data_IF_784435872167
#
_entry.id   IF_784435872167
#
_cell.length_a   1.000
_cell.length_b   1.000
_cell.length_c   1.000
_cell.angle_alpha   90.00
_cell.angle_beta   90.00
_cell.angle_gamma   90.00
#
_symmetry.space_group_name_H-M   'P 1'
#
loop_
_entity.id
_entity.type
_entity.pdbx_description
1 polymer ?
#
# COMPACT_ATOMS: atom_id res chain seq x y z
N UNK A 1 -17.73 13.56 1.53
CA UNK A 1 -17.20 13.14 0.28
C UNK A 1 -18.80 12.29 -0.22
N UNK A 2 -18.60 12.26 -2.32
CA UNK A 2 -19.83 12.15 -2.29
C UNK A 2 -19.58 10.37 -2.79
N UNK A 3 -20.29 9.17 -3.47
CA UNK A 3 -20.10 8.38 -3.74
C UNK A 3 -19.59 7.36 -4.48
N UNK A 4 -19.66 8.45 -5.22
CA UNK A 4 -18.77 8.45 -6.70
C UNK A 4 -16.87 8.22 -6.68
N UNK A 5 -16.96 9.15 -6.15
CA UNK A 5 -15.07 9.82 -5.34
C UNK A 5 -14.82 8.66 -4.39
N UNK A 6 -15.55 7.74 -3.20
CA UNK A 6 -15.64 7.22 -2.53
C UNK A 6 -15.15 6.10 -3.39
N UNK A 7 -16.45 5.56 -4.23
CA UNK A 7 -15.84 3.81 -4.47
C UNK A 7 -14.20 4.31 -5.69
N UNK A 8 -14.19 5.34 -6.52
CA UNK A 8 -12.71 5.43 -7.09
C UNK A 8 -11.92 5.58 -5.71
N UNK A 9 -11.56 5.77 -4.99
CA UNK A 9 -11.14 6.03 -4.06
C UNK A 9 -10.39 4.61 -3.38
N UNK A 10 -11.34 3.80 -3.22
CA UNK A 10 -11.78 2.21 -3.01
C UNK A 10 -11.21 2.07 -3.96
N UNK A 11 -11.54 1.55 -5.39
CA UNK A 11 -10.55 1.28 -6.46
C UNK A 11 -9.02 1.19 -6.27
N UNK A 12 -8.73 2.83 -6.26
CA UNK A 12 -7.65 2.95 -6.50
C UNK A 12 -6.91 2.63 -4.94
N UNK A 13 -7.18 2.41 -3.80
CA UNK A 13 -6.57 1.75 -2.47
C UNK A 13 -6.37 0.34 -2.88
N UNK A 14 -7.12 -0.72 -3.81
CA UNK A 14 -7.15 -1.78 -4.13
C UNK A 14 -5.65 -1.83 -4.62
N UNK A 15 -5.62 -1.17 -5.71
CA UNK A 15 -4.64 -1.18 -7.19
C UNK A 15 -3.55 -0.83 -6.01
N UNK A 16 -3.25 0.00 -5.28
CA UNK A 16 -2.06 0.26 -4.15
C UNK A 16 -1.84 -0.66 -3.38
N UNK A 17 -2.65 -1.08 -3.14
CA UNK A 17 -2.52 -2.56 -1.92
C UNK A 17 -2.13 -3.54 -2.47
N UNK A 18 -2.55 -3.91 -3.83
CA UNK A 18 -1.81 -5.20 -4.64
C UNK A 18 -0.12 -4.96 -5.14
N UNK A 19 -0.25 -3.78 -5.79
CA UNK A 19 1.09 -2.82 -5.97
C UNK A 19 2.20 -3.38 -4.81
N UNK A 20 1.95 -2.69 -3.28
CA UNK A 20 2.68 -2.83 -2.11
C UNK A 20 2.89 -4.59 -2.02
N UNK A 21 1.84 -5.40 -1.76
CA UNK A 21 2.07 -6.53 -1.89
C UNK A 21 2.80 -7.52 -2.62
N UNK A 22 3.22 -6.47 -3.93
CA UNK A 22 3.65 -7.98 -4.65
C UNK A 22 5.20 -7.43 -4.22
N UNK A 23 5.22 -5.67 -4.46
CA UNK A 23 6.95 -5.05 -4.11
C UNK A 23 7.58 -5.70 -3.33
N UNK A 24 6.56 -5.95 -1.98
CA UNK A 24 6.90 -6.58 -0.54
C UNK A 24 7.53 -7.96 -0.39
N UNK A 25 6.84 -8.84 -1.20
CA UNK A 25 7.17 -9.70 -1.75
C UNK A 25 8.25 -10.13 -2.52
N UNK A 26 8.40 -9.38 -3.62
CA UNK A 26 9.49 -9.04 -4.14
C UNK A 26 10.57 -8.96 -3.38
N UNK A 27 10.64 -7.65 -2.51
CA UNK A 27 11.95 -7.21 -1.31
C UNK A 27 11.93 -8.84 -0.29
N UNK A 28 11.43 -9.25 0.32
CA UNK A 28 11.70 -10.29 1.04
C UNK A 28 12.13 -11.17 0.22
N UNK A 29 12.12 -11.90 -1.02
CA UNK A 29 12.46 -13.00 -1.78
C UNK A 29 13.65 -12.22 -2.07
N UNK A 30 14.64 -11.52 -2.30
CA UNK A 30 15.21 -10.79 -2.72
C UNK A 30 16.10 -10.91 -1.71
N UNK A 31 16.01 -10.33 -0.75
CA UNK A 31 16.20 -10.75 0.67
C UNK A 31 17.01 -12.19 1.21
N UNK A 32 15.90 -13.57 0.74
CA UNK A 32 16.27 -14.77 0.78
C UNK A 32 17.04 -15.01 -0.07
N UNK A 33 17.43 -14.73 -1.29
CA UNK A 33 18.43 -14.80 -2.33
C UNK A 33 19.71 -14.43 -2.11
N UNK A 34 20.33 -13.04 -1.28
CA UNK A 34 21.14 -12.31 -0.92
C UNK A 34 21.49 -13.20 0.63
N UNK A 35 20.93 -13.93 0.99
CA UNK A 35 21.37 -14.51 2.28
C UNK A 35 20.79 -13.53 3.53
N UNK A 36 20.48 -12.05 3.66
CA UNK A 36 21.05 -11.28 4.42
C UNK A 36 19.36 -11.31 5.82
N UNK A 37 20.28 -10.75 6.70
CA UNK A 37 19.33 -11.13 7.98
C UNK A 37 18.29 -10.30 8.38
N UNK A 38 18.21 -9.03 7.53
CA UNK A 38 17.22 -8.69 7.56
C UNK A 38 16.52 -7.91 6.19
N UNK A 39 15.07 -7.94 6.16
CA UNK A 39 14.31 -7.39 5.13
C UNK A 39 14.05 -5.91 5.08
N UNK A 40 14.95 -4.91 4.10
CA UNK A 40 15.69 -3.38 4.07
C UNK A 40 14.09 -3.64 2.96
N UNK A 41 12.53 -2.68 3.32
CA UNK A 41 12.10 -2.53 2.13
C UNK A 41 12.75 -1.55 1.06
N UNK A 42 12.19 -1.80 -0.55
CA UNK A 42 12.34 -0.59 -1.04
C UNK A 42 12.17 0.63 -0.91
N UNK A 43 12.24 2.16 -1.39
CA UNK A 43 11.85 3.15 -1.00
C UNK A 43 11.01 3.02 -1.89
N UNK A 44 10.44 2.23 -2.61
CA UNK A 44 8.68 2.09 -3.63
C UNK A 44 8.00 1.63 -3.10
N UNK A 45 8.41 0.00 -2.21
CA UNK A 45 7.40 -0.30 -1.21
C UNK A 45 7.38 0.22 0.39
N UNK A 46 7.93 1.18 0.43
CA UNK A 46 7.75 2.17 1.17
C UNK A 46 6.62 3.10 1.21
N UNK A 47 6.79 3.76 -0.04
CA UNK A 47 6.42 5.01 -0.76
C UNK A 47 4.83 3.87 -0.59
N UNK A 48 4.71 3.02 -1.01
CA UNK A 48 3.35 2.41 -1.43
C UNK A 48 2.44 1.96 -0.03
N UNK A 49 2.99 1.91 0.85
CA UNK A 49 2.52 2.12 2.55
C UNK A 49 1.97 3.10 2.80
N UNK A 50 2.88 4.40 2.15
CA UNK A 50 2.23 5.25 3.29
C UNK A 50 1.06 6.03 2.05
N UNK A 51 1.24 6.11 0.81
CA UNK A 51 0.61 6.26 0.08
C UNK A 51 -1.61 5.45 0.18
N UNK A 52 -0.79 4.02 1.05
CA UNK A 52 -2.20 3.27 0.86
C UNK A 52 -2.41 3.43 2.31
N UNK A 53 -2.12 3.89 3.58
CA UNK A 53 -2.22 4.48 4.98
C UNK A 53 -3.10 6.18 4.48
N UNK A 54 -2.96 6.94 3.51
CA UNK A 54 -2.54 7.98 3.45
C UNK A 54 -4.66 7.96 2.61
N UNK A 55 -4.66 7.13 1.87
CA UNK A 55 -5.90 6.77 0.85
C UNK A 55 -7.21 6.14 2.00
N UNK A 56 -6.46 5.04 3.33
CA UNK A 56 -7.41 4.62 4.72
C UNK A 56 -7.61 6.03 5.00
N UNK A 57 -7.09 6.80 5.61
CA UNK A 57 -7.13 7.76 6.65
C UNK A 57 -8.45 9.01 5.24
N UNK A 58 -7.96 8.85 4.40
CA UNK A 58 -9.21 9.90 3.59
C UNK A 58 -10.68 9.33 3.40
N UNK A 59 -10.39 8.00 3.42
CA UNK A 59 -11.28 7.35 4.01
C UNK A 59 -12.43 6.68 5.02
N UNK A 60 -11.57 6.96 5.98
CA UNK A 60 -11.91 6.63 7.33
C UNK A 60 -12.95 8.43 7.80
N UNK A 61 -11.71 8.93 7.20
CA UNK A 61 -12.50 11.12 7.76
C UNK A 61 -13.79 11.08 7.06
N UNK A 62 -14.16 10.31 5.69
CA UNK A 62 -15.18 10.33 5.34
C UNK A 62 -16.19 9.35 5.67
N UNK A 63 -16.21 8.39 6.71
CA UNK A 63 -17.31 7.70 6.76
C UNK A 63 -17.90 8.38 8.05
N UNK A 64 -19.22 8.32 8.14
CA UNK A 64 -19.82 9.27 9.03
C UNK A 64 -20.00 8.20 10.29
N UNK A 65 -20.02 9.11 11.44
CA UNK A 65 -19.70 8.63 12.43
C UNK A 65 -21.09 7.86 13.29
#
# INVERSE_FOLDING_TARGET
MNAETRRALVEVAEVVERAHTHHRRRDEHDIDLGHTPRVTYSPLTLALAEALDALRGVLDDAAPA
#
